data_IF_167260978896
#
_entry.id   IF_167260978896
#
_cell.length_a   1.000
_cell.length_b   1.000
_cell.length_c   1.000
_cell.angle_alpha   90.00
_cell.angle_beta   90.00
_cell.angle_gamma   90.00
#
_symmetry.space_group_name_H-M   'P 1'
#
loop_
_entity.id
_entity.type
_entity.pdbx_description
1 polymer ?
#
# COMPACT_ATOMS: atom_id res chain seq x y z
N UNK A 1 57.00 -67.15 -13.16
CA UNK A 1 55.36 -67.81 -13.68
C UNK A 1 54.31 -67.36 -12.36
N UNK A 2 54.34 -65.97 -12.22
CA UNK A 2 53.22 -64.82 -11.48
C UNK A 2 52.92 -63.82 -11.90
N UNK A 3 53.48 -63.25 -12.84
CA UNK A 3 53.03 -62.21 -13.46
C UNK A 3 51.73 -61.90 -14.72
N UNK A 4 51.47 -62.86 -15.05
CA UNK A 4 50.80 -63.05 -16.71
C UNK A 4 49.62 -63.30 -16.15
N UNK A 5 48.98 -63.68 -14.75
CA UNK A 5 47.81 -63.91 -14.43
C UNK A 5 46.79 -62.68 -14.05
N UNK A 6 47.15 -62.30 -14.09
CA UNK A 6 46.42 -60.93 -13.47
C UNK A 6 46.15 -59.77 -14.39
N UNK A 7 46.76 -59.52 -15.79
CA UNK A 7 46.40 -59.05 -16.92
C UNK A 7 45.06 -59.31 -17.52
N UNK A 8 44.58 -61.16 -17.42
CA UNK A 8 43.32 -61.62 -18.05
C UNK A 8 42.46 -61.42 -17.03
N UNK A 9 41.28 -60.53 -16.33
CA UNK A 9 40.45 -59.81 -15.79
C UNK A 9 40.01 -58.59 -15.81
N UNK A 10 40.27 -57.85 -16.38
CA UNK A 10 39.63 -56.91 -17.67
C UNK A 10 40.28 -57.29 -18.89
N UNK A 11 38.29 -56.86 -19.16
CA UNK A 11 37.79 -57.24 -20.59
C UNK A 11 37.82 -58.48 -21.50
N UNK A 12 36.52 -59.03 -21.76
CA UNK A 12 36.01 -58.51 -22.95
C UNK A 12 34.67 -58.05 -23.60
N UNK A 13 35.00 -57.05 -24.13
CA UNK A 13 33.61 -56.83 -25.19
C UNK A 13 31.98 -56.08 -24.73
N UNK A 14 32.38 -55.00 -25.01
CA UNK A 14 30.95 -54.34 -25.91
C UNK A 14 31.43 -53.57 -26.55
N UNK A 15 30.98 -53.41 -28.13
CA UNK A 15 30.81 -52.84 -29.14
C UNK A 15 29.66 -52.17 -29.38
N UNK A 16 29.44 -50.71 -28.99
CA UNK A 16 28.76 -49.88 -29.80
C UNK A 16 28.99 -48.89 -29.84
N UNK A 17 29.10 -48.43 -31.36
CA UNK A 17 29.05 -47.06 -31.76
C UNK A 17 27.88 -46.11 -31.31
N UNK A 18 27.79 -45.53 -30.61
CA UNK A 18 26.48 -44.64 -30.12
C UNK A 18 26.76 -43.64 -29.89
N UNK A 19 26.70 -42.47 -30.70
CA UNK A 19 25.80 -41.20 -30.77
C UNK A 19 26.86 -40.12 -29.82
N UNK A 20 27.82 -39.34 -30.20
CA UNK A 20 28.60 -38.06 -29.20
C UNK A 20 28.01 -36.88 -29.94
N UNK A 21 26.97 -37.34 -30.85
CA UNK A 21 26.03 -36.23 -31.01
C UNK A 21 25.08 -35.64 -30.23
N UNK A 22 25.08 -36.65 -28.80
CA UNK A 22 24.14 -35.75 -27.64
C UNK A 22 24.45 -35.07 -26.54
N UNK A 23 26.28 -35.63 -26.59
CA UNK A 23 26.76 -34.55 -25.39
C UNK A 23 27.20 -33.01 -25.92
N UNK A 24 27.33 -32.81 -27.43
CA UNK A 24 27.69 -31.56 -27.71
C UNK A 24 26.04 -30.80 -28.03
N UNK A 25 25.40 -31.75 -28.04
CA UNK A 25 23.67 -30.82 -28.00
C UNK A 25 23.19 -30.78 -26.73
N UNK A 26 24.28 -30.65 -25.65
CA UNK A 26 23.80 -30.14 -24.20
C UNK A 26 24.23 -28.94 -24.02
N UNK A 27 25.58 -27.88 -25.10
CA UNK A 27 26.47 -26.93 -25.26
C UNK A 27 25.81 -26.49 -27.05
N UNK A 28 24.43 -27.01 -27.33
CA UNK A 28 23.50 -26.63 -28.32
C UNK A 28 23.24 -25.35 -28.06
N UNK A 29 23.69 -23.50 -27.90
CA UNK A 29 23.26 -22.94 -27.75
C UNK A 29 22.30 -22.75 -26.99
N UNK A 30 22.63 -21.75 -25.74
CA UNK A 30 22.07 -21.10 -25.05
C UNK A 30 21.71 -19.36 -25.79
N UNK A 31 20.80 -19.75 -26.72
CA UNK A 31 20.24 -18.63 -27.77
C UNK A 31 20.22 -17.90 -26.48
N UNK A 32 20.20 -16.47 -26.40
CA UNK A 32 19.82 -15.58 -26.08
C UNK A 32 18.72 -15.74 -25.87
N UNK A 33 17.27 -15.76 -25.09
CA UNK A 33 16.26 -15.33 -25.49
C UNK A 33 15.51 -14.57 -26.23
N UNK A 34 14.58 -14.69 -26.74
CA UNK A 34 14.29 -14.26 -27.90
C UNK A 34 13.93 -12.42 -27.18
N UNK A 35 13.89 -11.03 -27.53
CA UNK A 35 14.11 -9.94 -26.73
C UNK A 35 12.18 -9.97 -26.70
N UNK A 36 11.74 -10.03 -26.13
CA UNK A 36 10.10 -9.65 -25.67
C UNK A 36 9.56 -8.81 -26.75
N UNK A 37 10.43 -7.84 -27.16
CA UNK A 37 9.88 -6.53 -27.51
C UNK A 37 10.16 -6.12 -28.91
N UNK A 38 10.03 -7.38 -29.44
CA UNK A 38 10.24 -7.84 -30.72
C UNK A 38 9.65 -9.30 -31.64
N UNK A 39 9.12 -9.20 -32.33
CA UNK A 39 8.25 -10.45 -32.91
C UNK A 39 9.03 -9.78 -34.09
N UNK A 40 9.92 -11.31 -34.73
CA UNK A 40 10.61 -11.56 -35.84
C UNK A 40 11.04 -9.78 -36.75
N UNK A 41 11.82 -9.11 -35.75
CA UNK A 41 12.00 -7.71 -35.71
C UNK A 41 10.98 -6.43 -36.26
N UNK A 42 9.78 -7.10 -35.33
CA UNK A 42 8.17 -6.17 -36.06
C UNK A 42 8.43 -5.40 -34.31
N UNK A 43 8.75 -4.08 -33.92
CA UNK A 43 8.43 -3.68 -32.46
C UNK A 43 7.01 -4.29 -32.23
N UNK A 44 6.78 -4.65 -30.87
CA UNK A 44 5.93 -4.63 -30.29
C UNK A 44 5.94 -4.45 -28.88
N UNK A 45 4.82 -4.15 -28.15
CA UNK A 45 4.94 -3.40 -26.91
C UNK A 45 5.10 -4.70 -26.23
N UNK A 46 6.47 -4.66 -24.89
CA UNK A 46 6.87 -5.51 -24.00
C UNK A 46 7.08 -4.44 -22.61
N UNK A 47 6.30 -5.40 -21.54
CA UNK A 47 6.13 -4.63 -20.09
C UNK A 47 7.22 -5.60 -19.20
N UNK A 48 7.66 -4.56 -18.02
CA UNK A 48 8.16 -5.76 -17.48
C UNK A 48 7.83 -6.73 -16.50
N UNK A 49 8.19 -7.85 -15.64
CA UNK A 49 7.55 -8.82 -15.03
C UNK A 49 6.94 -8.01 -13.91
N UNK A 50 6.20 -8.80 -13.41
CA UNK A 50 5.68 -8.24 -12.47
C UNK A 50 5.96 -8.73 -10.61
N UNK A 51 6.02 -7.63 -10.27
CA UNK A 51 6.85 -8.24 -8.59
C UNK A 51 6.76 -7.78 -8.02
N UNK A 52 6.46 -8.14 -6.39
CA UNK A 52 6.43 -7.03 -5.26
C UNK A 52 8.16 -6.60 -4.99
N UNK A 53 7.26 -4.99 -5.27
CA UNK A 53 8.20 -4.25 -5.28
C UNK A 53 8.60 -3.53 -3.82
N UNK A 54 8.38 -4.26 -3.06
CA UNK A 54 8.69 -4.23 -1.29
C UNK A 54 9.78 -5.12 -0.86
N UNK A 55 9.93 -6.25 -1.66
CA UNK A 55 10.57 -7.37 -1.54
C UNK A 55 12.01 -6.94 -1.19
N UNK A 56 13.17 -7.07 0.25
CA UNK A 56 14.15 -6.67 0.53
C UNK A 56 14.34 -5.36 0.37
N UNK A 57 13.21 -4.39 0.28
CA UNK A 57 13.28 -3.08 0.34
C UNK A 57 13.39 -2.34 1.82
N UNK A 58 14.13 -1.59 2.09
CA UNK A 58 14.17 -0.65 3.61
C UNK A 58 12.81 -0.23 3.74
N UNK A 59 11.90 -0.17 4.96
CA UNK A 59 11.34 0.49 5.62
C UNK A 59 11.25 1.36 6.79
N UNK A 60 11.56 2.47 6.49
CA UNK A 60 11.21 3.41 7.51
C UNK A 60 9.92 3.71 8.32
N UNK A 61 10.16 3.14 9.62
CA UNK A 61 9.17 3.08 10.42
C UNK A 61 8.99 4.39 11.29
N UNK A 62 8.28 5.02 11.79
CA UNK A 62 8.18 6.12 12.81
C UNK A 62 8.61 5.44 14.07
N UNK A 63 7.93 4.62 14.67
CA UNK A 63 7.69 3.79 15.65
C UNK A 63 8.13 2.34 15.77
N UNK A 64 9.27 2.23 16.31
CA UNK A 64 9.97 0.48 16.58
C UNK A 64 9.80 0.10 18.12
N UNK A 65 9.20 -1.12 18.62
CA UNK A 65 9.50 -1.33 19.78
C UNK A 65 10.58 -1.61 20.16
N UNK A 66 11.29 -1.42 21.75
CA UNK A 66 12.94 -2.21 21.77
C UNK A 66 14.00 -0.83 21.64
N UNK A 67 13.36 -0.06 20.63
CA UNK A 67 14.73 1.23 20.16
C UNK A 67 15.20 1.43 20.92
N UNK A 68 14.22 2.04 22.36
CA UNK A 68 15.27 3.34 23.07
C UNK A 68 15.97 2.03 24.38
N UNK A 69 14.47 1.50 24.87
CA UNK A 69 14.39 0.93 25.79
C UNK A 69 13.84 -0.53 26.07
N UNK A 70 13.72 -1.61 26.59
CA UNK A 70 12.72 -2.93 26.69
C UNK A 70 11.69 -2.44 27.30
N UNK A 71 10.12 -2.64 25.94
CA UNK A 71 8.91 -2.45 26.43
C UNK A 71 8.21 -3.69 26.38
N UNK A 72 7.18 -3.75 27.18
CA UNK A 72 6.23 -4.48 27.23
C UNK A 72 4.80 -4.26 26.45
N UNK A 73 4.54 -5.54 25.32
CA UNK A 73 3.63 -5.62 25.00
C UNK A 73 2.48 -6.60 25.07
N UNK A 74 1.42 -6.64 24.48
CA UNK A 74 0.33 -7.53 24.90
C UNK A 74 -0.54 -7.97 23.93
N UNK A 75 -0.63 -9.13 23.34
CA UNK A 75 -1.07 -9.82 22.24
C UNK A 75 -2.71 -9.91 22.58
N UNK A 76 -3.33 -10.13 21.85
CA UNK A 76 -5.06 -10.14 22.00
C UNK A 76 -5.33 -11.41 22.29
N UNK A 77 -6.22 -12.33 23.11
CA UNK A 77 -6.27 -13.63 23.47
C UNK A 77 -7.72 -13.86 22.81
N UNK A 78 -7.91 -14.81 22.40
CA UNK A 78 -8.78 -15.09 21.54
C UNK A 78 -9.98 -16.12 22.66
N UNK A 79 -10.20 -15.69 23.84
CA UNK A 79 -11.57 -16.35 24.76
C UNK A 79 -12.38 -15.70 24.15
N UNK A 80 -13.45 -16.56 23.80
CA UNK A 80 -15.29 -15.93 23.16
C UNK A 80 -15.83 -16.26 24.49
N UNK A 81 -16.18 -15.60 25.07
CA UNK A 81 -17.79 -15.49 26.13
C UNK A 81 -17.01 -15.45 27.94
N UNK A 82 -15.60 -15.05 27.90
CA UNK A 82 -15.44 -15.32 28.88
C UNK A 82 -15.03 -13.72 29.79
N UNK A 83 -16.06 -13.17 30.67
CA UNK A 83 -16.07 -11.97 31.49
C UNK A 83 -14.93 -12.25 32.36
N UNK A 84 -13.55 -11.88 32.17
CA UNK A 84 -13.12 -12.11 33.22
C UNK A 84 -11.38 -11.50 32.36
N UNK A 85 -11.33 -10.46 33.33
CA UNK A 85 -9.75 -9.25 33.12
C UNK A 85 -8.69 -10.33 33.75
N UNK A 86 -8.07 -10.94 32.66
CA UNK A 86 -7.31 -11.78 32.95
C UNK A 86 -5.93 -11.97 31.67
N UNK A 87 -5.24 -11.18 31.40
CA UNK A 87 -4.41 -11.79 31.02
C UNK A 87 -3.81 -12.69 29.30
N UNK A 88 -4.10 -11.36 28.80
CA UNK A 88 -3.32 -11.41 27.28
C UNK A 88 -1.61 -11.72 27.60
N UNK A 89 -1.31 -12.31 25.94
CA UNK A 89 -0.09 -13.22 26.71
C UNK A 89 1.28 -11.73 26.15
N UNK A 90 1.64 -11.02 27.47
CA UNK A 90 2.37 -10.18 27.18
C UNK A 90 3.88 -10.42 27.21
N UNK A 91 4.51 -9.92 26.59
CA UNK A 91 6.02 -10.40 25.84
C UNK A 91 6.77 -8.85 26.50
N UNK A 92 8.30 -8.87 26.02
CA UNK A 92 9.25 -7.87 26.31
C UNK A 92 10.08 -7.80 24.69
N UNK A 93 9.39 -6.26 24.25
CA UNK A 93 10.15 -6.38 23.02
C UNK A 93 11.80 -5.45 23.36
N UNK A 94 12.83 -5.92 22.86
CA UNK A 94 13.69 -5.93 23.18
C UNK A 94 15.18 -5.43 21.88
N UNK A 95 15.52 -4.59 21.66
CA UNK A 95 16.41 -4.35 19.93
C UNK A 95 17.44 -4.94 20.38
N UNK A 96 17.77 -5.43 21.16
CA UNK A 96 19.16 -5.70 21.64
C UNK A 96 19.37 -7.50 21.81
N UNK A 97 18.24 -7.91 21.76
CA UNK A 97 18.28 -9.57 21.55
C UNK A 97 17.54 -10.07 20.47
N UNK A 98 18.33 -10.57 19.83
CA UNK A 98 17.54 -11.31 18.14
C UNK A 98 16.18 -11.88 18.26
N UNK A 99 16.07 -12.85 19.84
CA UNK A 99 14.73 -13.49 19.84
C UNK A 99 13.62 -12.65 19.60
N UNK A 100 13.78 -11.41 20.34
CA UNK A 100 13.11 -10.38 21.08
C UNK A 100 12.62 -9.19 20.41
N UNK A 101 13.60 -8.55 19.08
CA UNK A 101 13.58 -7.43 18.65
C UNK A 101 12.57 -8.00 17.26
N UNK A 102 11.82 -6.48 16.65
CA UNK A 102 10.65 -6.32 16.06
C UNK A 102 11.24 -5.47 14.72
N UNK A 103 12.51 -5.57 14.50
CA UNK A 103 13.11 -4.35 13.35
C UNK A 103 11.89 -4.05 12.07
N UNK A 104 12.15 -2.89 11.68
CA UNK A 104 10.94 -2.57 10.52
C UNK A 104 11.28 -3.62 8.95
N UNK A 105 13.04 -4.34 9.27
CA UNK A 105 13.43 -5.40 8.18
C UNK A 105 12.42 -6.67 8.61
N UNK A 106 11.82 -6.50 8.90
CA UNK A 106 10.84 -7.78 9.08
C UNK A 106 9.65 -7.47 8.13
N UNK A 107 9.23 -6.37 7.53
CA UNK A 107 8.04 -5.85 7.21
C UNK A 107 8.06 -6.91 5.31
N UNK A 108 9.25 -6.97 4.80
CA UNK A 108 9.88 -6.90 3.54
C UNK A 108 10.57 -8.03 3.36
N UNK A 109 10.75 -9.15 4.08
CA UNK A 109 11.91 -10.22 4.32
C UNK A 109 11.04 -11.27 3.79
N UNK A 110 11.71 -12.58 3.70
CA UNK A 110 11.02 -13.75 2.91
C UNK A 110 9.81 -14.46 4.26
N UNK A 111 8.19 -13.93 3.66
CA UNK A 111 7.75 -14.07 4.65
C UNK A 111 7.51 -15.40 4.66
N UNK A 112 7.05 -16.12 5.75
CA UNK A 112 7.63 -17.74 5.87
C UNK A 112 6.11 -18.27 6.86
N UNK A 113 5.20 -18.62 6.64
CA UNK A 113 3.67 -18.94 6.79
C UNK A 113 4.12 -19.41 8.56
N UNK A 114 4.89 -20.77 8.40
CA UNK A 114 5.23 -21.47 9.73
C UNK A 114 6.23 -20.71 10.47
N UNK A 115 6.99 -19.72 10.11
CA UNK A 115 7.86 -18.91 10.94
C UNK A 115 8.05 -17.36 10.66
N UNK A 116 6.72 -16.83 11.14
CA UNK A 116 6.47 -15.62 11.03
C UNK A 116 7.26 -14.57 11.57
N UNK A 117 7.85 -13.70 10.81
CA UNK A 117 8.83 -12.61 11.17
C UNK A 117 7.77 -11.11 11.64
N UNK A 118 7.68 -10.26 12.40
CA UNK A 118 6.73 -9.26 12.58
C UNK A 118 7.63 -8.18 13.40
N UNK A 119 7.01 -6.90 12.50
CA UNK A 119 7.82 -5.51 12.71
C UNK A 119 6.34 -5.30 13.97
N UNK A 120 6.93 -4.66 14.72
CA UNK A 120 6.26 -4.27 15.76
C UNK A 120 6.68 -2.84 16.00
N UNK A 121 5.28 -1.92 16.18
CA UNK A 121 5.50 -0.42 16.82
C UNK A 121 5.53 -0.70 18.31
N UNK A 122 5.48 0.80 19.15
CA UNK A 122 6.05 1.36 20.68
C UNK A 122 4.54 0.75 21.35
N UNK A 123 3.99 0.49 22.30
CA UNK A 123 3.05 0.24 22.68
C UNK A 123 2.33 1.83 22.71
N UNK A 124 1.07 1.78 22.11
CA UNK A 124 -0.25 3.02 22.48
C UNK A 124 -0.75 2.53 23.52
N UNK A 125 -0.78 3.84 23.49
CA UNK A 125 -2.24 4.61 25.04
C UNK A 125 -3.33 4.30 24.52
N UNK A 126 -3.97 3.43 24.68
CA UNK A 126 -5.92 3.30 24.25
C UNK A 126 -6.04 4.79 24.38
N UNK A 127 -6.81 4.98 23.59
CA UNK A 127 -7.99 6.51 23.19
C UNK A 127 -9.03 6.53 23.79
N UNK A 128 -8.73 8.03 24.81
CA UNK A 128 -9.60 8.04 26.00
C UNK A 128 -11.32 8.27 25.42
N UNK A 129 -11.63 8.81 24.37
CA UNK A 129 -12.38 9.48 23.48
C UNK A 129 -12.38 9.56 21.97
N UNK A 130 -13.30 9.80 21.16
CA UNK A 130 -13.79 9.79 20.01
C UNK A 130 -12.61 11.13 19.02
N UNK A 131 -12.53 12.00 20.06
CA UNK A 131 -11.79 13.14 19.60
C UNK A 131 -10.37 12.94 19.92
N UNK A 132 -9.28 11.77 20.45
CA UNK A 132 -8.42 11.58 20.99
C UNK A 132 -7.70 11.55 19.71
N UNK A 133 -6.39 12.39 19.56
CA UNK A 133 -5.43 12.84 18.66
C UNK A 133 -5.23 11.05 17.88
N UNK A 134 -4.83 11.02 16.59
CA UNK A 134 -4.47 9.84 15.85
C UNK A 134 -2.85 9.55 16.39
N UNK A 135 -3.19 7.57 16.44
CA UNK A 135 -1.77 7.35 17.08
C UNK A 135 -0.58 7.91 15.89
N UNK A 136 -0.42 8.26 14.65
CA UNK A 136 0.09 8.72 13.61
C UNK A 136 1.55 8.04 13.33
N UNK A 137 1.59 6.48 13.53
CA UNK A 137 2.34 5.58 13.34
C UNK A 137 2.44 5.66 11.38
N UNK A 138 3.93 5.61 11.24
CA UNK A 138 4.12 5.86 9.84
C UNK A 138 4.98 4.55 9.62
N UNK A 139 4.73 3.78 8.31
CA UNK A 139 5.52 3.21 7.35
C UNK A 139 5.96 3.40 5.88
N UNK A 140 6.69 3.94 5.50
CA UNK A 140 7.47 4.30 4.29
C UNK A 140 8.57 4.00 3.25
N UNK A 141 7.64 3.48 2.68
CA UNK A 141 8.59 2.26 1.64
C UNK A 141 8.77 3.00 0.47
N UNK A 142 10.14 3.54 0.12
CA UNK A 142 10.21 4.30 -1.51
C UNK A 142 11.49 2.92 -1.95
N UNK A 143 10.41 2.81 -3.38
CA UNK A 143 11.10 2.12 -4.65
C UNK A 143 11.94 2.23 -5.33
N UNK A 144 12.50 3.83 -5.31
CA UNK A 144 13.71 4.22 -5.96
C UNK A 144 13.44 4.56 -7.55
N UNK A 145 12.17 4.10 -7.88
CA UNK A 145 11.72 4.18 -9.40
C UNK A 145 10.29 4.26 -9.50
N UNK A 146 9.57 4.87 -10.36
CA UNK A 146 8.43 5.05 -10.60
C UNK A 146 7.98 3.41 -11.25
N UNK A 147 6.79 2.72 -10.33
CA UNK A 147 6.22 1.80 -10.59
C UNK A 147 4.73 1.80 -11.26
N UNK A 148 4.18 0.83 -11.79
CA UNK A 148 2.31 0.85 -11.98
C UNK A 148 1.87 -0.18 -11.33
N UNK A 149 1.50 0.09 -10.09
CA UNK A 149 0.91 -0.70 -9.09
C UNK A 149 0.14 -1.65 -9.27
N UNK A 150 -0.32 -2.69 -8.74
CA UNK A 150 -1.71 -3.50 -8.89
C UNK A 150 -2.16 -3.37 -7.88
N UNK A 151 -1.86 -3.84 -6.32
CA UNK A 151 -2.01 -3.38 -5.22
C UNK A 151 -0.97 -3.50 -4.44
N UNK A 152 -1.80 -2.90 -3.09
CA UNK A 152 -0.86 -2.93 -1.91
C UNK A 152 -1.40 -3.77 -0.54
N UNK A 153 -0.69 -4.65 0.22
CA UNK A 153 -1.26 -5.53 1.16
C UNK A 153 -0.20 -5.05 2.15
N UNK A 154 -1.07 -5.39 3.70
CA UNK A 154 -0.19 -5.59 4.93
C UNK A 154 -0.89 -7.22 5.10
N UNK A 155 -0.23 -7.65 5.92
CA UNK A 155 -0.46 -8.63 6.93
C UNK A 155 -0.18 -8.82 8.09
N UNK A 156 -0.94 -8.95 9.28
CA UNK A 156 -0.79 -8.72 10.66
C UNK A 156 -0.23 -9.63 11.29
N UNK A 157 0.34 -9.45 12.07
CA UNK A 157 1.10 -10.53 12.91
C UNK A 157 0.40 -11.52 13.90
N UNK A 158 -0.22 -12.79 13.69
CA UNK A 158 -0.46 -13.87 14.71
C UNK A 158 -0.66 -12.99 16.12
N UNK A 159 -2.18 -13.22 16.51
CA UNK A 159 -2.88 -12.60 17.59
C UNK A 159 -2.71 -11.35 18.02
N UNK A 160 -2.23 -10.25 16.46
CA UNK A 160 -2.33 -8.61 16.51
C UNK A 160 -3.59 -8.46 16.11
N UNK A 161 -3.77 -7.34 17.04
CA UNK A 161 -5.34 -6.72 16.45
C UNK A 161 -5.05 -6.18 15.56
N UNK A 162 -5.74 -6.23 14.58
CA UNK A 162 -6.36 -5.63 13.59
C UNK A 162 -6.42 -3.83 13.56
N UNK A 163 -5.67 -3.19 13.13
CA UNK A 163 -6.44 -1.25 13.13
C UNK A 163 -7.72 -1.57 12.57
N UNK A 164 -8.43 -0.44 13.43
CA UNK A 164 -9.43 -0.02 12.77
C UNK A 164 -9.61 1.14 11.80
N UNK A 165 -8.50 2.36 11.61
CA UNK A 165 -8.57 3.30 11.02
C UNK A 165 -7.44 3.29 10.46
N UNK A 166 -6.73 2.80 9.41
CA UNK A 166 -5.64 3.46 8.25
C UNK A 166 -5.36 3.94 7.38
N UNK A 167 -5.27 4.80 6.75
CA UNK A 167 -4.89 5.50 5.18
C UNK A 167 -3.56 5.20 4.79
N UNK A 168 -3.79 4.76 3.40
CA UNK A 168 -2.80 4.68 2.54
C UNK A 168 -2.50 5.80 1.70
N UNK A 169 -0.93 6.64 1.31
CA UNK A 169 -0.97 7.64 0.81
C UNK A 169 0.22 6.63 -0.19
N UNK A 170 0.86 7.61 -1.72
CA UNK A 170 1.53 7.48 -2.73
C UNK A 170 2.50 8.70 -2.99
N UNK A 171 3.44 8.69 -3.31
CA UNK A 171 4.04 9.73 -4.02
C UNK A 171 4.32 9.00 -5.80
N UNK A 172 4.28 10.14 -6.42
CA UNK A 172 5.21 10.71 -7.72
C UNK A 172 5.90 10.89 -7.62
N UNK A 173 6.89 12.10 -7.03
CA UNK A 173 8.01 12.65 -7.25
C UNK A 173 9.08 12.21 -6.27
N UNK A 174 9.28 10.64 -5.74
CA UNK A 174 10.20 10.80 -4.92
C UNK A 174 10.16 11.02 -3.29
N UNK A 175 9.10 10.95 -2.88
CA UNK A 175 8.69 11.36 -1.40
C UNK A 175 8.32 12.68 -1.08
N UNK A 176 8.43 13.85 -1.95
CA UNK A 176 8.49 15.16 -1.91
C UNK A 176 7.04 15.63 -1.70
N UNK A 177 5.87 14.77 -2.61
CA UNK A 177 4.39 15.01 -2.16
C UNK A 177 3.49 13.78 -2.15
N UNK A 178 2.57 13.60 -1.42
CA UNK A 178 1.90 12.65 -0.58
C UNK A 178 0.73 12.80 -1.29
N UNK A 179 0.28 12.43 -1.81
CA UNK A 179 -1.36 12.41 -2.57
C UNK A 179 -2.41 11.06 -1.56
N UNK A 180 -3.55 10.71 -1.14
CA UNK A 180 -4.40 9.63 -0.60
C UNK A 180 -4.12 8.86 -2.09
N UNK A 181 -3.92 7.30 -1.52
CA UNK A 181 -4.49 6.52 -2.36
C UNK A 181 -5.58 5.78 -1.50
N UNK A 182 -5.91 5.30 -0.50
CA UNK A 182 -7.04 4.09 0.31
C UNK A 182 -6.90 4.89 1.86
N UNK A 183 -8.16 4.75 2.15
CA UNK A 183 -8.69 4.84 3.54
C UNK A 183 -9.35 3.34 3.90
N UNK A 184 -9.45 2.66 5.00
CA UNK A 184 -9.99 2.39 6.02
C UNK A 184 -10.45 2.26 7.05
N UNK A 185 -11.39 2.30 7.58
CA UNK A 185 -12.02 3.15 8.69
C UNK A 185 -13.46 2.14 9.31
N UNK A 186 -14.31 2.11 10.19
CA UNK A 186 -15.48 1.79 10.45
C UNK A 186 -15.97 3.32 10.93
N UNK A 187 -15.50 3.88 10.94
CA UNK A 187 -16.09 6.02 10.94
C UNK A 187 -15.41 6.66 9.73
N UNK A 188 -15.58 6.56 8.52
CA UNK A 188 -14.86 7.12 7.65
C UNK A 188 -15.39 8.43 7.17
N UNK A 189 -16.35 8.74 7.83
CA UNK A 189 -17.30 10.04 7.88
C UNK A 189 -16.49 10.87 9.16
N UNK A 190 -16.29 10.52 10.28
CA UNK A 190 -15.73 11.00 11.55
C UNK A 190 -14.39 11.19 11.31
N UNK A 191 -13.70 10.19 11.37
CA UNK A 191 -12.14 10.49 10.96
C UNK A 191 -11.32 10.96 9.96
N UNK A 192 -12.11 10.39 8.56
CA UNK A 192 -11.26 11.16 7.72
C UNK A 192 -12.36 12.25 6.78
N UNK A 193 -13.61 12.60 7.39
CA UNK A 193 -14.73 13.26 6.61
C UNK A 193 -14.94 12.64 5.29
N UNK A 194 -15.06 11.15 4.74
CA UNK A 194 -15.00 10.71 3.54
C UNK A 194 -16.38 9.63 3.87
N UNK A 195 -17.36 9.83 2.89
CA UNK A 195 -18.54 8.88 2.74
C UNK A 195 -17.77 7.16 2.35
N UNK A 196 -18.77 6.67 3.53
CA UNK A 196 -18.59 4.83 3.50
C UNK A 196 -18.53 4.08 2.33
N UNK A 197 -17.80 3.58 1.33
CA UNK A 197 -18.12 2.84 0.29
C UNK A 197 -18.48 3.76 -1.10
N UNK A 198 -18.51 4.71 -1.04
CA UNK A 198 -18.53 6.11 -2.03
C UNK A 198 -18.29 5.31 -3.50
N UNK A 199 -19.26 5.32 -4.34
CA UNK A 199 -19.25 5.10 -5.74
C UNK A 199 -18.38 5.32 -6.55
N UNK A 200 -17.12 5.24 -7.58
CA UNK A 200 -16.23 6.00 -8.48
C UNK A 200 -17.52 5.80 -9.48
N UNK A 201 -17.66 7.30 -10.07
CA UNK A 201 -17.35 7.68 -11.70
C UNK A 201 -16.51 7.85 -12.35
N UNK A 202 -16.75 7.74 -13.93
CA UNK A 202 -15.42 8.54 -15.01
C UNK A 202 -15.13 9.65 -14.72
N UNK A 203 -15.35 10.41 -13.86
CA UNK A 203 -15.49 11.97 -13.74
C UNK A 203 -14.32 12.00 -12.80
N UNK A 204 -14.17 11.14 -12.07
CA UNK A 204 -13.38 10.73 -10.39
C UNK A 204 -12.53 9.97 -10.31
N UNK A 205 -12.52 9.51 -10.97
CA UNK A 205 -11.55 7.69 -10.94
C UNK A 205 -10.67 8.03 -10.77
N UNK A 206 -9.46 9.27 -10.01
CA UNK A 206 -8.77 9.42 -8.93
C UNK A 206 -9.22 9.59 -7.50
N UNK A 207 -9.85 9.44 -7.24
CA UNK A 207 -10.41 10.02 -6.17
C UNK A 207 -10.46 8.47 -4.96
N UNK A 208 -9.38 8.80 -4.29
CA UNK A 208 -9.43 7.95 -3.15
C UNK A 208 -10.30 7.44 -1.97
N UNK A 209 -11.10 6.28 -1.53
CA UNK A 209 -11.87 5.82 -1.18
C UNK A 209 -11.99 5.64 0.39
N UNK A 210 -12.76 5.60 1.14
CA UNK A 210 -12.97 4.81 2.62
C UNK A 210 -13.86 3.36 2.52
N UNK A 211 -13.31 2.89 2.73
CA UNK A 211 -14.56 1.44 3.40
C UNK A 211 -13.93 0.86 4.85
N UNK A 212 -15.02 0.07 5.42
CA UNK A 212 -14.93 -0.56 6.17
C UNK A 212 -15.02 -1.94 6.41
N UNK A 213 -14.60 -2.04 4.81
CA UNK A 213 -14.69 -3.43 4.40
C UNK A 213 -13.71 -4.52 5.32
N UNK A 214 -12.70 -4.03 5.33
CA UNK A 214 -11.28 -4.98 6.24
C UNK A 214 -11.93 -5.11 7.52
N UNK A 215 -12.92 -5.13 8.27
CA UNK A 215 -13.65 -5.66 9.54
C UNK A 215 -14.11 -6.84 8.98
N UNK A 216 -14.93 -6.93 7.68
CA UNK A 216 -15.56 -7.88 7.66
C UNK A 216 -14.44 -9.21 7.49
N UNK A 217 -14.40 -10.33 7.37
CA UNK A 217 -13.62 -11.12 7.46
C UNK A 217 -15.16 -11.69 6.29
N UNK A 218 -14.33 -12.00 4.96
CA UNK A 218 -15.18 -12.63 3.92
C UNK A 218 -15.76 -13.93 3.83
N UNK A 219 -15.89 -14.39 5.58
CA UNK A 219 -16.48 -15.98 5.59
C UNK A 219 -18.11 -15.09 6.44
N UNK A 220 -19.16 -15.46 6.04
CA UNK A 220 -20.10 -15.82 6.88
C UNK A 220 -20.31 -16.88 7.38
N UNK A 221 -19.29 -17.19 8.07
CA UNK A 221 -19.15 -18.58 8.50
C UNK A 221 -18.24 -18.84 9.67
N UNK A 222 -18.97 -19.23 10.95
CA UNK A 222 -18.02 -20.02 12.24
C UNK A 222 -16.73 -20.03 12.03
N UNK A 223 -15.68 -19.35 12.57
CA UNK A 223 -14.65 -19.91 13.48
C UNK A 223 -13.64 -20.31 12.36
N UNK A 224 -13.66 -19.14 11.27
CA UNK A 224 -12.43 -19.08 10.43
C UNK A 224 -11.14 -18.53 11.29
N UNK A 225 -9.78 -18.40 10.85
CA UNK A 225 -8.92 -17.47 11.51
C UNK A 225 -9.08 -15.85 11.18
N UNK A 226 -9.49 -15.11 12.14
CA UNK A 226 -9.35 -14.06 11.52
C UNK A 226 -8.77 -13.56 10.52
N UNK A 227 -9.32 -12.92 9.27
CA UNK A 227 -8.43 -13.00 7.96
C UNK A 227 -6.99 -11.82 8.28
N UNK A 228 -6.25 -12.03 8.89
CA UNK A 228 -4.67 -10.79 9.24
C UNK A 228 -4.36 -9.90 8.05
N UNK A 229 -5.15 -10.19 6.90
CA UNK A 229 -4.78 -9.10 5.75
C UNK A 229 -6.00 -8.03 5.51
N UNK A 230 -4.99 -6.81 4.85
CA UNK A 230 -5.90 -5.47 4.36
C UNK A 230 -5.28 -5.34 3.00
N UNK A 231 -5.54 -5.67 2.05
CA UNK A 231 -5.55 -5.62 0.68
C UNK A 231 -6.42 -4.40 -0.08
N UNK A 232 -5.40 -3.41 -1.00
CA UNK A 232 -5.80 -2.88 -1.48
C UNK A 232 -5.96 -2.65 -2.70
N UNK A 233 -6.64 -3.07 -3.77
CA UNK A 233 -6.88 -3.04 -5.31
C UNK A 233 -6.60 -2.08 -6.32
N UNK A 234 -5.71 -1.77 -6.76
CA UNK A 234 -5.82 0.17 -7.34
C UNK A 234 -6.63 0.34 -8.46
N UNK A 235 -7.07 0.02 -8.95
CA UNK A 235 -8.04 -0.72 -10.11
C UNK A 235 -9.56 -0.99 -9.41
N UNK A 236 -9.93 -1.48 -8.92
CA UNK A 236 -11.21 -1.90 -8.29
C UNK A 236 -11.96 -0.81 -7.86
N UNK A 237 -13.27 -1.34 -8.42
CA UNK A 237 -14.02 -0.22 -8.78
C UNK A 237 -14.08 1.14 -9.76
N UNK A 238 -13.13 0.58 -10.28
CA UNK A 238 -13.01 2.18 -11.42
C UNK A 238 -13.33 1.48 -12.61
N UNK A 239 -14.30 2.67 -13.49
CA UNK A 239 -14.91 2.59 -14.46
C UNK A 239 -13.83 1.73 -16.05
N UNK A 240 -12.86 2.56 -16.09
CA UNK A 240 -12.09 2.35 -16.99
C UNK A 240 -11.06 1.36 -16.80
N UNK A 241 -11.24 0.63 -15.91
CA UNK A 241 -10.08 -0.41 -15.90
C UNK A 241 -9.79 -1.46 -16.97
N UNK A 242 -11.12 -1.72 -17.03
CA UNK A 242 -10.74 -3.29 -18.58
C UNK A 242 -10.50 -2.32 -19.74
N UNK A 243 -10.48 -0.94 -19.73
CA UNK A 243 -9.58 -0.22 -21.15
C UNK A 243 -8.25 0.47 -20.35
N UNK A 244 -7.50 -0.04 -19.49
CA UNK A 244 -6.25 0.80 -18.62
C UNK A 244 -5.60 1.14 -19.51
N UNK A 245 -5.28 0.50 -20.67
CA UNK A 245 -4.12 0.47 -21.62
C UNK A 245 -4.45 1.96 -22.60
N UNK A 246 -5.83 2.56 -22.69
CA UNK A 246 -6.15 4.07 -23.25
C UNK A 246 -6.63 4.39 -22.15
N UNK A 247 -6.37 5.00 -21.10
CA UNK A 247 -7.18 5.52 -19.94
C UNK A 247 -5.85 6.32 -19.03
N UNK A 248 -5.28 7.39 -19.56
CA UNK A 248 -4.16 8.14 -18.74
C UNK A 248 -4.35 8.23 -17.62
N UNK A 249 -6.02 8.57 -17.13
CA UNK A 249 -6.10 8.81 -15.71
C UNK A 249 -5.90 7.84 -14.78
N UNK A 250 -6.15 6.47 -15.18
CA UNK A 250 -5.93 5.21 -14.72
C UNK A 250 -4.17 5.07 -14.51
N UNK A 251 -3.65 5.19 -15.77
CA UNK A 251 -2.23 5.01 -15.90
C UNK A 251 -1.33 6.05 -14.74
N UNK A 252 -2.00 7.20 -14.60
CA UNK A 252 -1.51 8.08 -13.57
C UNK A 252 -2.07 7.69 -12.10
N UNK A 253 -3.11 7.17 -11.97
CA UNK A 253 -3.41 6.64 -10.64
C UNK A 253 -3.06 5.71 -10.29
N UNK A 254 -1.84 4.79 -11.11
CA UNK A 254 -1.49 3.55 -10.63
C UNK A 254 -0.27 3.90 -10.25
N UNK A 255 0.47 4.55 -11.12
CA UNK A 255 1.88 5.30 -11.19
C UNK A 255 1.87 5.55 -9.21
N UNK A 256 3.54 5.21 -8.64
CA UNK A 256 3.53 5.61 -7.69
C UNK A 256 5.48 5.53 -7.27
N UNK A 257 5.78 6.63 -6.82
CA UNK A 257 7.29 5.67 -6.43
C UNK A 257 7.71 5.55 -4.88
N UNK A 258 7.11 5.95 -4.30
CA UNK A 258 7.18 5.95 -2.84
C UNK A 258 5.37 5.51 -2.07
N UNK A 259 5.42 4.55 -1.21
CA UNK A 259 3.82 3.94 -0.49
C UNK A 259 4.26 4.58 0.85
N UNK A 260 3.21 4.80 1.34
CA UNK A 260 3.41 5.43 2.91
C UNK A 260 1.87 4.92 3.42
N UNK A 261 1.66 4.02 4.33
CA UNK A 261 1.08 4.04 5.26
C UNK A 261 0.74 4.51 6.62
N UNK A 262 -0.04 4.82 7.03
CA UNK A 262 -0.31 5.86 8.40
C UNK A 262 -1.24 5.06 8.99
N UNK A 263 -0.96 4.69 10.80
CA UNK A 263 -1.67 3.70 11.31
C UNK A 263 -2.82 4.92 11.97
N UNK A 264 -3.53 5.24 12.08
CA UNK A 264 -4.54 6.55 12.82
C UNK A 264 -5.35 6.04 14.37
N UNK A 265 -5.68 4.61 13.87
CA UNK A 265 -6.50 4.23 15.52
C UNK A 265 -6.25 2.28 15.20
N UNK A 266 -6.10 2.07 16.43
CA UNK A 266 -6.09 0.70 16.74
C UNK A 266 -7.30 0.23 16.97
N UNK A 267 -7.69 1.06 18.01
CA UNK A 267 -8.96 0.53 18.71
C UNK A 267 -9.96 1.53 18.56
N UNK A 268 -11.45 1.37 18.11
CA UNK A 268 -12.47 2.03 19.32
C UNK A 268 -12.34 2.27 20.27
N UNK A 269 -12.92 3.77 20.89
CA UNK A 269 -13.18 3.84 22.50
C UNK A 269 -14.31 3.17 22.22
N UNK A 270 -14.38 1.98 23.68
CA UNK A 270 -15.85 1.62 24.24
C UNK A 270 -16.66 2.88 24.40
N UNK A 271 -17.91 2.48 24.25
CA UNK A 271 -19.20 3.69 24.40
C UNK A 271 -19.82 4.74 23.77
N UNK A 272 -19.72 3.99 22.37
CA UNK A 272 -20.90 4.39 21.76
C UNK A 272 -21.57 3.53 20.49
N UNK A 273 -21.89 1.98 21.28
CA UNK A 273 -23.05 1.64 20.67
C UNK A 273 -24.55 2.52 21.44
N UNK A 274 -24.90 3.23 20.70
CA UNK A 274 -26.31 3.58 20.73
C UNK A 274 -26.51 5.15 20.29
N UNK A 275 -27.18 5.54 19.59
CA UNK A 275 -27.74 6.64 19.27
C UNK A 275 -28.10 7.06 17.90
N UNK A 276 -27.71 6.24 16.83
CA UNK A 276 -28.17 6.27 15.31
C UNK A 276 -29.43 5.47 14.56
N UNK A 277 -29.50 4.74 15.44
CA UNK A 277 -30.81 3.37 15.18
C UNK A 277 -32.27 3.85 16.18
N UNK A 278 -31.89 4.98 16.99
CA UNK A 278 -33.32 5.24 17.48
C UNK A 278 -34.24 7.01 16.56
N UNK A 279 -33.41 7.88 15.89
CA UNK A 279 -33.89 8.46 15.25
C UNK A 279 -34.83 8.28 13.94
N UNK A 280 -35.16 6.80 13.53
CA UNK A 280 -35.82 6.56 12.84
C UNK A 280 -37.49 5.44 12.40
N UNK A 281 -37.91 6.15 13.85
CA UNK A 281 -39.35 6.01 14.21
C UNK A 281 -40.23 7.15 14.96
N UNK A 282 -40.31 7.96 13.72
CA UNK A 282 -41.44 9.02 13.67
C UNK A 282 -42.06 10.07 12.81
N UNK A 283 -42.25 9.05 11.15
CA UNK A 283 -43.44 9.42 10.75
C UNK A 283 -43.72 8.35 10.14
N UNK A 284 -45.00 8.40 10.97
CA UNK A 284 -45.79 7.67 9.90
C UNK A 284 -46.55 8.14 9.08
N UNK A 285 -46.93 8.22 8.21
CA UNK A 285 -48.21 7.81 7.11
C UNK A 285 -49.03 9.01 6.84
N UNK A 286 -49.57 10.07 6.21
CA UNK A 286 -50.80 10.25 6.13
C UNK A 286 -51.63 9.80 4.75
N UNK A 287 -52.56 8.93 5.14
CA UNK A 287 -54.04 8.39 3.98
C UNK A 287 -54.71 9.58 3.81
N UNK A 288 -54.81 9.76 2.86
CA UNK A 288 -55.43 10.38 1.91
C UNK A 288 -57.20 10.33 2.53
N UNK A 289 -57.90 11.34 2.55
CA UNK A 289 -59.19 11.42 1.64
C UNK A 289 -59.78 12.81 2.26
N UNK A 290 -60.11 13.95 1.11
CA UNK A 290 -61.11 14.51 1.40
C UNK A 290 -62.31 15.64 2.15
N UNK A 291 -62.97 16.38 2.39
CA UNK A 291 -63.63 17.49 2.08
C UNK A 291 -63.60 18.72 2.15
N UNK A 292 -63.23 20.26 1.95
CA UNK A 292 -64.34 21.23 1.65
C UNK A 292 -64.38 22.10 2.53
N UNK A 293 -64.73 23.31 2.46
CA UNK A 293 -65.31 24.93 2.99
C UNK A 293 -64.34 25.26 4.18
N UNK A 294 -64.11 26.48 3.94
CA UNK A 294 -64.24 27.78 3.59
C UNK A 294 -63.81 28.92 4.72
N UNK A 295 -64.12 30.25 4.00
CA UNK A 295 -64.36 31.35 4.64
C UNK A 295 -62.82 32.27 5.14
N UNK A 296 -62.61 33.34 4.81
CA UNK A 296 -62.02 34.44 4.63
C UNK A 296 -61.68 35.08 6.36
N UNK A 297 -60.58 35.83 6.63
CA UNK A 297 -60.78 36.72 7.20
C UNK A 297 -59.47 37.86 7.14
N UNK A 298 -59.44 38.95 7.04
CA UNK A 298 -58.14 40.00 6.72
C UNK A 298 -58.00 40.73 7.77
N UNK A 299 -57.05 41.21 8.36
CA UNK A 299 -56.81 41.95 9.00
C UNK A 299 -55.16 42.61 9.17
N UNK A 300 -54.67 43.58 8.13
CA UNK A 300 -53.96 44.57 8.12
C UNK A 300 -53.25 45.13 9.72
N UNK A 301 -51.88 44.54 9.55
CA UNK A 301 -51.12 46.38 10.57
C UNK A 301 -49.77 46.28 10.09
N UNK A 302 -48.86 46.68 9.37
CA UNK A 302 -47.11 47.05 9.48
C UNK A 302 -46.99 48.52 10.48
N UNK A 303 -45.87 48.70 11.06
CA UNK A 303 -44.67 48.91 10.82
C UNK A 303 -43.47 48.60 11.16
N UNK A 304 -42.36 48.87 10.40
CA UNK A 304 -40.91 48.80 10.62
C UNK A 304 -40.81 50.59 11.39
N UNK A 305 -39.25 50.26 12.08
CA UNK A 305 -37.56 49.91 11.66
C UNK A 305 -37.01 49.90 12.37
N UNK A 306 -35.84 49.02 12.16
CA UNK A 306 -34.37 49.23 12.50
C UNK A 306 -33.65 49.49 13.56
N UNK A 307 -31.82 49.48 13.51
CA UNK A 307 -31.20 49.48 14.58
C UNK A 307 -30.54 48.59 15.07
N UNK A 308 -29.16 48.03 15.76
CA UNK A 308 -28.21 48.90 15.09
C UNK A 308 -26.97 47.34 14.90
N UNK A 309 -26.39 47.12 14.43
CA UNK A 309 -25.22 46.50 14.91
C UNK A 309 -23.88 46.66 14.92
N UNK A 310 -23.16 45.69 16.26
CA UNK A 310 -21.93 46.54 16.86
C UNK A 310 -21.09 45.11 17.08
N UNK A 311 -20.09 45.22 16.50
CA UNK A 311 -19.08 43.84 16.90
C UNK A 311 -18.24 44.09 17.97
N UNK A 312 -18.34 43.04 18.45
CA UNK A 312 -16.14 42.88 19.27
C UNK A 312 -15.76 41.56 19.24
N UNK A 313 -14.51 41.80 18.84
CA UNK A 313 -13.70 40.51 18.67
C UNK A 313 -12.97 40.35 19.95
N UNK A 314 -13.03 38.88 19.71
CA UNK A 314 -12.34 37.93 20.42
C UNK A 314 -10.91 37.57 20.40
N UNK A 315 -10.07 38.23 21.79
CA UNK A 315 -8.50 37.46 21.33
C UNK A 315 -7.87 36.49 21.65
N UNK A 316 -6.52 35.50 21.68
CA UNK A 316 -6.47 34.27 22.23
C UNK A 316 -6.43 34.28 23.26
N UNK A 317 -6.44 32.80 23.65
CA UNK A 317 -5.94 32.05 25.19
C UNK A 317 -4.58 31.39 25.02
N UNK A 318 -3.45 32.09 26.10
CA UNK A 318 -2.55 31.75 26.08
C UNK A 318 -2.68 30.71 27.53
N UNK A 319 -0.87 30.18 27.96
CA UNK A 319 -1.35 28.96 28.84
C UNK A 319 -1.31 28.80 30.39
N UNK A 320 -1.70 28.33 30.91
CA UNK A 320 -1.33 27.64 32.41
C UNK A 320 -0.78 26.44 32.77
N UNK A 321 0.86 27.39 33.53
CA UNK A 321 2.26 26.22 34.12
C UNK A 321 1.17 25.00 35.52
N UNK A 322 2.36 24.39 35.11
CA UNK A 322 2.50 23.44 36.21
C UNK A 322 2.77 23.99 37.82
N UNK A 323 1.79 22.84 38.42
CA UNK A 323 2.38 23.05 39.52
C UNK A 323 3.23 21.56 39.83
N UNK A 324 4.30 22.16 41.23
CA UNK A 324 4.96 20.89 41.47
C UNK A 324 4.50 20.79 43.33
N UNK A 325 4.41 19.71 43.65
CA UNK A 325 4.00 19.29 45.05
C UNK A 325 4.65 18.84 45.88
N UNK A 326 5.72 19.83 46.95
CA UNK A 326 6.43 19.48 48.13
C UNK A 326 6.31 18.41 48.62
N UNK A 327 7.56 17.82 49.25
CA UNK A 327 8.05 17.00 50.29
C UNK A 327 7.74 17.15 51.78
N UNK A 328 6.59 16.59 52.54
CA UNK A 328 6.89 16.58 53.81
C UNK A 328 6.66 15.49 54.37
N UNK A 329 7.46 15.72 55.42
CA UNK A 329 8.50 14.11 55.98
C UNK A 329 8.18 13.80 57.58
N UNK A 330 7.53 12.85 58.17
CA UNK A 330 7.27 12.55 59.38
C UNK A 330 6.80 10.64 59.51
N UNK A 331 6.67 10.37 60.89
CA UNK A 331 6.93 9.12 60.33
C UNK A 331 6.67 7.83 61.07
N UNK A 332 6.49 6.75 60.90
CA UNK A 332 5.93 5.31 61.73
C UNK A 332 4.22 5.12 61.51
N UNK A 333 3.80 3.99 61.15
CA UNK A 333 2.62 2.99 61.28
C UNK A 333 2.30 1.90 60.43
N UNK A 334 3.00 0.77 60.58
CA UNK A 334 2.55 -0.42 59.65
C UNK A 334 1.47 -0.43 59.46
N UNK A 335 0.99 -0.68 57.87
CA UNK A 335 0.27 -2.10 57.30
C UNK A 335 1.18 -2.64 55.76
N UNK A 336 1.59 -3.61 55.56
CA UNK A 336 2.41 -3.72 54.50
C UNK A 336 1.38 -4.31 53.28
N UNK A 337 1.18 -3.09 52.32
CA UNK A 337 -0.11 -3.71 51.30
C UNK A 337 0.38 -2.47 50.31
N UNK A 338 1.42 -2.26 49.71
CA UNK A 338 2.08 -2.11 48.20
C UNK A 338 0.99 -2.85 47.04
N UNK A 339 -0.30 -2.71 47.42
CA UNK A 339 -1.11 -2.98 46.11
C UNK A 339 -0.38 -1.46 45.58
N UNK A 340 0.51 -1.92 44.45
CA UNK A 340 0.77 -1.25 43.24
C UNK A 340 -0.54 -1.25 42.35
N UNK A 341 -1.21 -0.41 42.83
CA UNK A 341 -1.78 0.31 41.49
C UNK A 341 -1.42 0.86 40.12
N UNK A 342 -0.47 0.36 40.12
CA UNK A 342 -0.12 0.04 38.44
C UNK A 342 -1.80 -0.24 37.68
N UNK A 343 -2.64 0.34 37.44
CA UNK A 343 -3.21 0.40 36.33
C UNK A 343 -2.68 -0.23 35.15
N UNK A 344 -2.91 -1.61 35.05
CA UNK A 344 -2.16 -2.03 34.07
C UNK A 344 -3.20 -1.68 32.87
N UNK A 345 -2.85 -0.63 32.38
CA UNK A 345 -3.45 -0.42 30.58
C UNK A 345 -2.76 -1.29 29.86
N UNK A 346 -3.42 -2.45 29.55
CA UNK A 346 -3.40 -3.21 28.64
C UNK A 346 -2.24 -2.63 27.35
N UNK A 347 -1.24 -2.33 26.79
CA UNK A 347 -0.32 -1.22 26.48
C UNK A 347 -0.53 -2.26 24.30
N UNK A 348 -1.33 -2.13 24.04
CA UNK A 348 -1.49 -2.31 22.41
C UNK A 348 -0.83 -1.82 21.27
N UNK A 349 -0.71 -2.58 20.57
CA UNK A 349 0.62 -1.64 19.66
C UNK A 349 0.11 -2.25 18.07
N UNK A 350 0.54 -2.10 16.99
CA UNK A 350 0.36 -2.49 15.64
C UNK A 350 1.90 -3.53 15.60
N UNK A 351 1.30 -4.35 14.87
CA UNK A 351 2.17 -5.65 14.45
C UNK A 351 2.09 -5.91 12.89
N UNK A 352 2.47 -5.83 12.34
CA UNK A 352 2.90 -6.31 10.72
C UNK A 352 3.79 -7.08 10.20
N UNK A 353 3.47 -8.75 9.49
CA UNK A 353 4.29 -9.41 8.99
C UNK A 353 4.79 -9.31 7.65
N UNK A 354 3.89 -9.02 7.25
CA UNK A 354 4.38 -8.54 5.49
C UNK A 354 3.82 -7.28 5.29
N UNK A 355 4.79 -6.72 4.23
CA UNK A 355 4.23 -5.09 3.77
C UNK A 355 4.82 -5.45 2.55
N UNK A 356 3.71 -5.88 1.49
CA UNK A 356 4.12 -6.46 -0.16
C UNK A 356 3.11 -5.45 -0.89
N UNK A 357 4.10 -4.53 -2.01
CA UNK A 357 3.67 -4.07 -2.58
C UNK A 357 3.51 -4.39 -4.33
N UNK A 358 2.82 -4.75 -4.80
CA UNK A 358 2.14 -5.53 -5.95
C UNK A 358 2.34 -4.47 -7.45
N UNK A 359 3.32 -4.70 -7.94
CA UNK A 359 3.40 -4.18 -9.33
C UNK A 359 4.45 -4.72 -10.43
N UNK A 360 4.69 -3.83 -11.66
CA UNK A 360 5.82 -3.77 -12.68
C UNK A 360 6.16 -2.23 -12.72
N UNK A 361 7.77 -2.63 -13.06
CA UNK A 361 8.68 -1.01 -13.04
C UNK A 361 7.56 -0.60 -14.17
N UNK A 362 7.63 1.17 -14.20
CA UNK A 362 7.15 2.02 -14.94
C UNK A 362 7.93 1.69 -16.70
N UNK A 363 7.40 1.60 -17.40
CA UNK A 363 8.54 1.09 -18.95
C UNK A 363 8.02 2.08 -20.14
N UNK A 364 6.47 2.30 -20.03
CA UNK A 364 5.58 2.71 -20.85
C UNK A 364 5.33 1.50 -22.03
N UNK A 365 5.99 0.70 -21.94
CA UNK A 365 5.46 -0.58 -22.67
C UNK A 365 6.64 -0.37 -23.56
N UNK A 366 7.95 0.08 -23.64
CA UNK A 366 8.99 0.08 -23.96
C UNK A 366 10.22 -0.40 -23.32
N UNK A 367 9.95 -1.55 -22.43
CA UNK A 367 11.17 -2.42 -21.70
C UNK A 367 10.16 -3.42 -20.84
N UNK A 368 11.38 -4.74 -21.40
CA UNK A 368 10.94 -5.83 -20.79
C UNK A 368 11.85 -6.32 -19.25
N UNK A 369 12.07 -5.12 -19.20
CA UNK A 369 13.09 -5.26 -17.79
C UNK A 369 13.69 -3.76 -17.45
N UNK A 370 13.59 -3.65 -15.53
CA UNK A 370 14.41 -2.94 -15.30
C UNK A 370 15.91 -3.31 -14.97
N UNK A 371 16.92 -2.49 -15.28
CA UNK A 371 18.10 -2.46 -14.27
C UNK A 371 19.00 -1.42 -13.55
N UNK A 372 19.62 -1.67 -12.80
CA UNK A 372 20.80 -0.93 -11.95
C UNK A 372 21.28 0.07 -13.54
N UNK A 373 20.48 1.18 -12.97
CA UNK A 373 21.82 2.22 -14.21
C UNK A 373 22.55 3.19 -13.66
N UNK A 374 23.77 3.93 -14.28
CA UNK A 374 24.29 4.95 -14.08
C UNK A 374 25.08 4.38 -13.05
N UNK A 375 26.22 5.92 -12.15
CA UNK A 375 27.02 5.26 -11.53
C UNK A 375 26.71 5.46 -9.59
N UNK A 376 25.25 5.95 -9.60
CA UNK A 376 24.63 5.83 -8.52
C UNK A 376 23.57 4.44 -7.84
N UNK A 377 23.92 3.30 -9.30
CA UNK A 377 22.94 2.36 -9.34
C UNK A 377 21.69 2.16 -9.49
N UNK A 378 21.04 3.59 -9.71
CA UNK A 378 19.87 3.46 -9.60
C UNK A 378 18.78 3.19 -10.51
N UNK A 379 17.59 2.04 -10.03
CA UNK A 379 17.46 1.64 -11.02
C UNK A 379 16.58 2.36 -12.48
N UNK A 380 16.58 1.54 -13.87
CA UNK A 380 15.73 2.63 -14.79
C UNK A 380 15.40 1.41 -15.84
N UNK A 381 14.55 1.40 -16.76
CA UNK A 381 13.86 0.65 -17.68
C UNK A 381 15.88 0.19 -18.73
N UNK A 382 15.09 -0.70 -19.11
CA UNK A 382 16.39 -1.03 -20.38
C UNK A 382 15.52 -0.78 -21.58
N UNK A 383 15.41 0.18 -22.06
CA UNK A 383 14.53 0.95 -22.87
C UNK A 383 15.21 0.98 -24.35
N UNK A 384 13.89 -0.09 -25.13
CA UNK A 384 14.00 -0.61 -26.19
C UNK A 384 13.08 0.89 -27.75
N UNK A 385 12.54 0.38 -28.82
CA UNK A 385 11.75 0.99 -29.22
C UNK A 385 12.17 2.68 -30.06
N UNK A 386 13.68 2.52 -29.60
CA UNK A 386 14.18 4.22 -30.00
C UNK A 386 13.77 4.96 -29.06
N UNK A 387 13.46 4.25 -27.85
CA UNK A 387 13.19 5.30 -26.56
C UNK A 387 14.30 5.72 -25.65
N UNK A 388 14.13 6.50 -24.82
CA UNK A 388 15.34 7.10 -23.72
C UNK A 388 14.29 7.89 -22.55
N UNK A 389 15.06 8.29 -21.27
CA UNK A 389 14.51 8.65 -20.08
C UNK A 389 14.92 7.18 -19.37
N UNK A 390 14.26 7.18 -18.32
CA UNK A 390 14.21 6.56 -16.75
C UNK A 390 12.87 5.25 -16.86
N UNK A 391 12.11 6.05 -17.61
CA UNK A 391 10.77 5.42 -17.53
C UNK A 391 10.63 5.21 -19.22
N UNK A 392 11.50 5.09 -19.84
CA UNK A 392 11.10 4.94 -21.67
C UNK A 392 9.89 6.45 -22.24
N UNK A 393 10.07 7.25 -21.32
CA UNK A 393 9.31 8.59 -21.36
C UNK A 393 9.19 9.79 -22.84
N UNK A 394 10.61 9.44 -23.48
CA UNK A 394 10.33 10.07 -24.46
C UNK A 394 11.63 9.77 -25.46
N UNK A 395 11.59 9.76 -26.97
CA UNK A 395 12.56 9.40 -28.01
C UNK A 395 13.79 9.55 -28.03
N UNK A 396 14.72 8.80 -28.34
CA UNK A 396 16.19 8.40 -28.04
C UNK A 396 16.86 10.31 -29.02
N UNK A 397 17.83 10.48 -29.29
CA UNK A 397 18.32 11.69 -29.98
C UNK A 397 18.08 11.07 -31.54
N UNK A 398 17.68 11.78 -32.35
CA UNK A 398 17.78 11.26 -33.77
C UNK A 398 16.87 10.63 -34.59
N UNK A 399 15.74 10.31 -33.20
CA UNK A 399 14.63 9.66 -33.24
C UNK A 399 13.28 10.39 -33.49
N UNK A 400 13.01 11.54 -33.78
CA UNK A 400 12.22 12.44 -33.89
C UNK A 400 11.03 12.78 -35.16
N UNK A 401 11.04 11.57 -35.82
CA UNK A 401 10.24 11.33 -37.05
C UNK A 401 8.65 11.95 -36.87
N UNK A 402 8.12 11.32 -35.66
CA UNK A 402 6.77 11.22 -35.08
C UNK A 402 7.33 11.57 -33.67
N UNK A 403 5.74 12.35 -32.90
CA UNK A 403 5.81 12.37 -31.53
C UNK A 403 6.03 11.22 -30.98
N UNK A 404 6.32 11.34 -30.05
CA UNK A 404 6.53 10.26 -28.59
C UNK A 404 5.01 9.39 -28.15
N UNK A 405 4.89 8.11 -27.89
CA UNK A 405 3.90 7.75 -27.17
C UNK A 405 3.87 6.54 -26.78
N UNK A 406 3.06 6.34 -25.50
CA UNK A 406 3.16 5.13 -24.96
C UNK A 406 2.63 3.83 -25.86
N UNK A 407 3.47 2.56 -25.96
CA UNK A 407 2.77 1.14 -26.36
C UNK A 407 1.77 0.74 -25.67
N UNK A 408 0.81 0.56 -26.65
CA UNK A 408 -0.64 -0.34 -26.42
C UNK A 408 -0.29 -1.94 -26.71
N UNK A 409 -1.55 -2.42 -26.58
CA UNK A 409 -1.63 -3.65 -26.98
C UNK A 409 -1.78 -4.04 -28.55
N UNK A 410 -2.07 -2.76 -29.14
CA UNK A 410 -2.20 -3.46 -30.78
C UNK A 410 -1.01 -2.40 -31.48
N UNK A 411 -0.23 -1.39 -30.94
CA UNK A 411 1.04 -0.04 -31.64
C UNK A 411 1.89 -0.62 -30.37
N UNK A 412 2.72 -0.44 -31.21
CA UNK A 412 4.41 -0.63 -30.25
C UNK A 412 4.68 0.91 -30.13
N UNK A 413 4.28 1.69 -30.56
CA UNK A 413 4.60 3.39 -30.82
C UNK A 413 6.00 3.92 -30.68
N UNK A 414 6.91 2.74 -31.44
CA UNK A 414 8.37 3.33 -31.51
C UNK A 414 8.59 4.56 -31.94
N UNK A 415 9.97 5.13 -31.52
CA UNK A 415 10.45 6.52 -31.89
C UNK A 415 10.92 6.38 -33.33
N UNK A 416 10.49 6.81 -34.42
CA UNK A 416 11.17 6.83 -35.56
C UNK A 416 12.26 7.95 -35.98
N UNK A 417 13.27 7.59 -36.86
CA UNK A 417 14.23 8.19 -37.45
C UNK A 417 13.94 8.42 -38.48
N UNK A 418 14.62 10.15 -39.27
CA UNK A 418 14.12 10.60 -40.54
C UNK A 418 15.37 9.62 -41.33
N UNK A 419 14.01 8.99 -42.18
CA UNK A 419 14.84 8.42 -43.52
C UNK A 419 15.79 9.95 -44.02
N UNK A 420 17.38 9.50 -44.00
CA UNK A 420 18.09 9.96 -45.27
C UNK A 420 17.08 9.71 -46.81
N UNK A 421 16.68 10.57 -47.17
CA UNK A 421 16.52 10.79 -48.87
C UNK A 421 17.85 10.16 -49.14
N UNK A 422 18.08 9.67 -49.64
CA UNK A 422 19.11 9.20 -50.22
C UNK A 422 19.07 10.34 -51.45
N UNK A 423 19.85 11.19 -51.88
CA UNK A 423 19.45 12.10 -52.83
C UNK A 423 20.36 11.29 -53.80
N UNK A 424 19.78 10.26 -54.49
CA UNK A 424 20.47 9.18 -55.51
C UNK A 424 19.64 9.07 -56.61
N UNK A 425 18.02 9.49 -56.50
CA UNK A 425 17.01 9.21 -57.42
C UNK A 425 16.90 10.44 -58.21
N UNK A 426 17.48 11.49 -58.32
CA UNK A 426 17.34 13.10 -59.08
C UNK A 426 18.62 13.09 -59.63
N UNK A 427 19.21 12.24 -60.05
CA UNK A 427 20.34 12.53 -61.20
C UNK A 427 19.83 11.82 -62.18
N UNK A 428 19.44 10.58 -62.33
CA UNK A 428 18.55 9.56 -63.57
C UNK A 428 17.90 10.43 -64.29
N UNK A 429 17.18 11.96 -64.03
CA UNK A 429 16.26 12.83 -64.94
C UNK A 429 16.82 13.72 -65.62
N UNK A 430 17.72 13.70 -65.86
CA UNK A 430 18.45 15.13 -66.62
C UNK A 430 19.17 14.76 -67.56
N UNK A 431 19.20 13.35 -68.03
CA UNK A 431 19.99 12.65 -69.51
C UNK A 431 18.83 12.25 -70.27
N UNK A 432 17.67 12.67 -70.67
CA UNK A 432 16.93 12.57 -71.43
C UNK A 432 16.39 13.68 -72.30
N UNK A 433 17.22 14.36 -72.74
CA UNK A 433 17.12 15.73 -73.67
C UNK A 433 17.41 15.44 -75.06
#
# INVERSE_FOLDING_TARGET
MAIIVFLMLLYPLVTEAGNSDSFLKMFAAQQNPPDPCYDEHRPRRCIPDFVNAAFGNPVEASSTCGASVPVRYCDVSDIPGGGGVNGGMCHICDESQPKRRHPALYLTDLNNPNNVTCWRSEPIVSPTSVSSPPDNVTLTLSLGKKYELTYVSLQFCPRAAKPDSIAIYKSMDYGKTWQPFQFYSSQCRKVYGRPNRATITKANEQEALCTDSHRFNGNGGEGGPIASRIAFSTLEGRPSASDFDNSPVLQDWVTATDIKVVFNRLHLPNGFEEDEENRGMLESHPQQTALKLGEEDNYTKSPHPQHDMENHAAGPPEPVAAASISADSGPNGLTNSFASTTTTTMSYHYAVSDFAVGGRCKCNGHASKCVPAGRDGQLACDCKHNTAGRDCERCKPFHFDRPWGRATARDANECKGRQRLFISDITDSLYET
#
